data_IF_859662557371
#
_entry.id   IF_859662557371
#
_cell.length_a   1.000
_cell.length_b   1.000
_cell.length_c   1.000
_cell.angle_alpha   90.00
_cell.angle_beta   90.00
_cell.angle_gamma   90.00
#
_symmetry.space_group_name_H-M   'P 1'
#
loop_
_entity.id
_entity.type
_entity.pdbx_description
1 polymer ?
#
# COMPACT_ATOMS: atom_id res chain seq x y z
N UNK A 1 24.49 2.19 8.34
CA UNK A 1 24.23 1.99 6.79
C UNK A 1 25.74 2.57 5.95
N UNK A 2 26.36 2.10 5.30
CA UNK A 2 27.65 2.24 4.89
C UNK A 2 27.32 3.21 3.78
N UNK A 3 28.17 4.68 3.55
CA UNK A 3 27.48 5.89 2.82
C UNK A 3 28.23 5.42 1.32
N UNK A 4 27.27 5.60 0.40
CA UNK A 4 27.22 5.21 -1.29
C UNK A 4 28.67 6.10 -1.52
N UNK A 5 29.52 5.33 -2.20
CA UNK A 5 30.87 6.07 -3.05
C UNK A 5 29.94 7.21 -3.89
N UNK A 6 30.99 8.56 -3.98
CA UNK A 6 29.93 9.74 -4.98
C UNK A 6 29.87 9.36 -6.40
N UNK A 7 31.02 8.60 -6.82
CA UNK A 7 30.68 7.77 -8.34
C UNK A 7 29.82 6.98 -8.32
N UNK A 8 28.81 6.32 -7.45
CA UNK A 8 27.95 5.06 -7.15
C UNK A 8 26.86 5.90 -7.51
N UNK A 9 26.69 6.93 -6.50
CA UNK A 9 25.26 8.00 -6.69
C UNK A 9 25.52 8.83 -7.88
N UNK A 10 26.06 8.86 -8.00
CA UNK A 10 26.41 9.86 -9.31
C UNK A 10 25.61 9.04 -10.57
N UNK A 11 26.12 7.77 -10.38
CA UNK A 11 25.55 6.88 -11.64
C UNK A 11 23.82 6.15 -11.17
N UNK A 12 23.70 6.30 -10.10
CA UNK A 12 22.41 6.17 -9.55
C UNK A 12 21.49 7.23 -10.45
N UNK A 13 21.79 8.36 -9.96
CA UNK A 13 20.98 9.93 -10.01
C UNK A 13 20.85 9.87 -11.34
N UNK A 14 22.01 9.54 -12.37
CA UNK A 14 21.73 8.97 -13.80
C UNK A 14 21.27 8.12 -14.51
N UNK A 15 20.99 7.44 -13.91
CA UNK A 15 20.69 6.01 -14.57
C UNK A 15 19.06 5.98 -14.04
N UNK A 16 18.54 6.33 -13.04
CA UNK A 16 17.04 6.33 -12.43
C UNK A 16 16.44 7.54 -12.23
N UNK A 17 17.08 8.52 -11.95
CA UNK A 17 16.55 10.00 -11.56
C UNK A 17 17.32 10.20 -10.31
N UNK A 18 17.06 11.21 -9.66
CA UNK A 18 17.19 11.75 -8.54
C UNK A 18 16.02 11.49 -7.54
N UNK A 19 14.57 11.40 -8.25
CA UNK A 19 13.73 11.19 -7.57
C UNK A 19 12.37 10.17 -8.43
N UNK A 20 12.69 8.83 -7.47
CA UNK A 20 11.53 8.39 -8.09
C UNK A 20 10.24 9.07 -7.18
N UNK A 21 9.06 9.02 -8.32
CA UNK A 21 7.75 9.52 -7.58
C UNK A 21 7.13 8.35 -7.02
N UNK A 22 7.12 8.57 -5.96
CA UNK A 22 6.45 7.51 -4.27
C UNK A 22 5.37 7.09 -5.30
N UNK A 23 4.62 5.83 -4.62
CA UNK A 23 3.42 5.34 -5.67
C UNK A 23 2.55 5.72 -4.40
N UNK A 24 0.91 6.02 -4.80
CA UNK A 24 0.32 6.46 -3.65
C UNK A 24 -0.33 5.04 -2.65
N UNK A 25 -0.01 4.36 -3.01
CA UNK A 25 0.18 2.70 -1.82
C UNK A 25 0.71 3.18 -0.58
N UNK A 26 2.06 3.49 -0.93
CA UNK A 26 3.05 3.66 0.15
C UNK A 26 3.19 4.75 1.25
N UNK A 27 1.47 5.39 1.15
CA UNK A 27 1.40 6.37 1.94
C UNK A 27 0.54 5.80 2.89
N UNK A 28 0.01 4.60 2.89
CA UNK A 28 -1.05 4.02 3.61
C UNK A 28 -0.45 3.37 5.17
N UNK A 29 0.88 3.06 5.29
CA UNK A 29 0.94 2.46 6.20
C UNK A 29 1.02 2.68 8.00
N UNK A 30 -0.34 3.10 7.90
CA UNK A 30 -0.28 3.85 8.94
C UNK A 30 -2.03 3.46 9.80
N UNK A 31 -2.01 2.37 9.53
CA UNK A 31 -3.95 1.89 9.43
C UNK A 31 -4.36 2.77 10.97
N UNK A 32 -5.79 3.50 10.44
CA UNK A 32 -6.62 3.60 11.54
C UNK A 32 -7.26 2.92 12.09
N UNK A 33 -7.49 2.73 13.26
CA UNK A 33 -8.55 2.13 14.08
C UNK A 33 -9.83 2.42 13.87
N UNK A 34 -9.99 3.09 12.95
CA UNK A 34 -11.19 3.21 12.09
C UNK A 34 -11.81 2.23 11.45
N UNK A 35 -11.51 1.12 11.11
CA UNK A 35 -11.21 -0.08 10.18
C UNK A 35 -12.16 -1.17 11.06
N UNK A 36 -12.04 -0.69 12.54
CA UNK A 36 -12.59 -1.91 13.20
C UNK A 36 -14.10 -1.49 13.62
N UNK A 37 -14.31 -0.68 13.38
CA UNK A 37 -15.93 0.15 14.02
C UNK A 37 -17.27 -0.71 13.01
N UNK A 38 -16.71 -0.71 11.95
CA UNK A 38 -17.91 -0.89 10.65
C UNK A 38 -17.52 -3.16 10.63
N UNK A 39 -17.30 -3.68 11.55
CA UNK A 39 -17.76 -4.97 11.33
C UNK A 39 -18.87 -5.77 11.01
N UNK A 40 -19.58 -4.86 11.73
CA UNK A 40 -21.07 -5.27 11.72
C UNK A 40 -21.70 -4.73 10.61
N UNK A 41 -21.53 -3.77 9.91
CA UNK A 41 -21.50 -3.69 8.13
C UNK A 41 -21.29 -4.21 7.12
N UNK A 42 -20.02 -4.51 7.40
CA UNK A 42 -19.06 -5.50 6.61
C UNK A 42 -19.51 -6.87 6.19
N UNK A 43 -19.78 -7.45 7.85
CA UNK A 43 -20.57 -8.85 7.76
C UNK A 43 -21.78 -8.56 7.60
N UNK A 44 -22.47 -7.67 7.37
CA UNK A 44 -23.94 -7.56 6.73
C UNK A 44 -23.73 -7.77 5.10
N UNK A 45 -22.94 -6.81 4.78
CA UNK A 45 -22.72 -6.78 3.01
C UNK A 45 -21.97 -8.38 2.18
N UNK A 46 -21.51 -8.83 3.64
CA UNK A 46 -20.74 -10.22 2.76
C UNK A 46 -21.97 -11.14 2.67
N UNK A 47 -23.46 -11.04 3.96
CA UNK A 47 -24.27 -11.97 3.79
C UNK A 47 -25.38 -11.84 2.89
N UNK A 48 -25.22 -10.46 2.64
CA UNK A 48 -26.45 -9.60 1.02
C UNK A 48 -25.80 -10.29 -0.39
N UNK A 49 -24.28 -10.13 -0.81
CA UNK A 49 -23.50 -10.57 -1.65
C UNK A 49 -23.21 -11.92 -1.72
N UNK A 50 -24.09 -12.78 -0.95
CA UNK A 50 -24.03 -14.50 -1.06
C UNK A 50 -24.61 -15.12 -2.60
N UNK A 51 -23.69 -15.51 -3.24
CA UNK A 51 -23.79 -16.03 -4.62
C UNK A 51 -25.19 -17.19 -4.03
N UNK A 52 -25.99 -17.55 -4.79
CA UNK A 52 -27.17 -19.07 -4.39
C UNK A 52 -26.58 -20.24 -4.29
N UNK A 53 -26.74 -20.57 -3.08
CA UNK A 53 -26.04 -22.40 -2.86
C UNK A 53 -27.20 -23.01 -3.90
N UNK A 54 -26.34 -23.50 -4.88
CA UNK A 54 -27.36 -24.61 -5.16
C UNK A 54 -27.30 -25.93 -4.50
N UNK A 55 -28.52 -26.06 -4.13
CA UNK A 55 -29.58 -27.37 -3.66
C UNK A 55 -29.10 -28.50 -4.62
#
# INVERSE_FOLDING_TARGET
MTDLPDSVRRRLAEVFGDDAPTTRDERADGGSASEREDADDRERHLREDRPPHHG
#
